data_IF_322524220253
#
_entry.id   IF_322524220253
#
_cell.length_a   1.000
_cell.length_b   1.000
_cell.length_c   1.000
_cell.angle_alpha   90.00
_cell.angle_beta   90.00
_cell.angle_gamma   90.00
#
_symmetry.space_group_name_H-M   'P 1'
#
loop_
_entity.id
_entity.type
_entity.pdbx_description
1 polymer ?
#
# COMPACT_ATOMS: atom_id res chain seq x y z
N UNK A 1 -37.70 13.54 -28.86
CA UNK A 1 -36.10 13.71 -28.87
C UNK A 1 -35.66 12.61 -29.78
N UNK A 2 -34.77 12.90 -30.60
CA UNK A 2 -34.17 12.12 -32.07
C UNK A 2 -33.38 10.96 -30.89
N UNK A 3 -33.63 10.03 -31.33
CA UNK A 3 -33.18 8.60 -30.56
C UNK A 3 -31.59 8.72 -30.49
N UNK A 4 -30.75 9.55 -31.28
CA UNK A 4 -29.46 9.23 -31.89
C UNK A 4 -29.27 10.25 -30.53
N UNK A 5 -29.74 11.63 -30.39
CA UNK A 5 -29.41 12.52 -29.54
C UNK A 5 -29.53 12.01 -28.07
N UNK A 6 -30.20 11.31 -27.77
CA UNK A 6 -30.37 10.88 -26.16
C UNK A 6 -29.44 9.29 -26.39
N UNK A 7 -29.04 9.01 -27.17
CA UNK A 7 -27.95 7.83 -26.82
C UNK A 7 -26.48 8.45 -26.91
N UNK A 8 -26.21 9.76 -27.38
CA UNK A 8 -25.22 10.31 -27.20
C UNK A 8 -25.08 11.22 -25.60
N UNK A 9 -26.23 11.97 -25.21
CA UNK A 9 -26.06 12.27 -23.77
C UNK A 9 -26.32 11.34 -22.90
N UNK A 10 -26.68 10.42 -23.12
CA UNK A 10 -26.30 9.03 -22.45
C UNK A 10 -24.70 8.81 -22.02
N UNK A 11 -24.44 8.48 -23.15
CA UNK A 11 -23.10 8.45 -23.01
C UNK A 11 -21.90 9.63 -22.48
N UNK A 12 -22.30 10.71 -22.80
CA UNK A 12 -21.59 11.99 -22.02
C UNK A 12 -21.89 11.68 -20.65
N UNK A 13 -23.38 11.21 -20.31
CA UNK A 13 -23.60 11.30 -18.65
C UNK A 13 -22.64 10.24 -18.06
N UNK A 14 -23.25 8.88 -18.76
CA UNK A 14 -21.66 7.92 -18.18
C UNK A 14 -20.38 8.49 -17.72
N UNK A 15 -19.94 8.73 -18.97
CA UNK A 15 -18.05 9.47 -18.77
C UNK A 15 -18.12 10.69 -17.79
N UNK A 16 -19.16 11.72 -17.73
CA UNK A 16 -18.97 12.62 -16.48
C UNK A 16 -19.27 11.67 -15.25
N UNK A 17 -20.20 10.76 -14.87
CA UNK A 17 -20.10 9.78 -13.64
C UNK A 17 -19.15 9.09 -13.74
N UNK A 18 -18.20 8.43 -14.33
CA UNK A 18 -17.20 8.16 -14.33
C UNK A 18 -16.38 9.25 -13.96
N UNK A 19 -16.06 9.89 -14.17
CA UNK A 19 -14.89 10.85 -14.25
C UNK A 19 -15.14 11.00 -12.53
N UNK A 20 -16.59 11.85 -12.23
CA UNK A 20 -16.71 12.10 -10.87
C UNK A 20 -16.65 10.72 -9.89
N UNK A 21 -16.96 9.83 -10.17
CA UNK A 21 -16.39 8.67 -9.36
C UNK A 21 -14.64 7.90 -9.10
N UNK A 22 -14.01 8.27 -9.97
CA UNK A 22 -12.81 8.16 -10.00
C UNK A 22 -12.10 9.47 -9.37
N UNK A 23 -12.37 10.80 -9.80
CA UNK A 23 -12.07 12.29 -9.05
C UNK A 23 -11.93 12.10 -7.88
N UNK A 24 -12.52 11.36 -6.86
CA UNK A 24 -12.95 11.86 -5.09
C UNK A 24 -11.30 10.71 -4.50
N UNK A 25 -10.75 11.76 -3.88
CA UNK A 25 -9.79 10.33 -2.84
C UNK A 25 -11.00 9.70 -1.86
N UNK A 26 -10.59 8.53 -1.42
CA UNK A 26 -11.34 7.71 0.14
C UNK A 26 -10.01 8.16 0.71
N UNK A 27 -11.03 8.60 1.77
CA UNK A 27 -10.56 8.68 3.47
C UNK A 27 -10.13 6.93 3.93
N UNK A 28 -8.76 6.60 3.77
CA UNK A 28 -7.83 5.44 3.92
C UNK A 28 -8.06 5.53 5.75
N UNK A 29 -7.99 4.60 6.86
CA UNK A 29 -7.91 4.93 8.14
C UNK A 29 -8.29 3.23 8.77
N UNK A 30 -6.93 3.05 8.86
CA UNK A 30 -6.72 0.57 8.91
C UNK A 30 -5.77 1.00 10.03
N UNK A 31 -6.25 0.32 10.81
CA UNK A 31 -5.40 -0.42 12.37
C UNK A 31 -5.49 -1.74 12.07
N UNK A 32 -4.02 -2.21 12.37
CA UNK A 32 -3.80 -3.50 11.79
C UNK A 32 -2.60 -4.25 12.70
N UNK A 33 -2.94 -5.42 13.64
CA UNK A 33 -1.63 -6.09 14.50
C UNK A 33 -1.04 -7.05 13.07
N UNK A 34 0.37 -6.67 13.44
CA UNK A 34 1.42 -7.64 12.38
C UNK A 34 2.71 -7.63 13.47
N UNK A 35 3.14 -9.02 12.91
CA UNK A 35 4.47 -9.31 13.30
C UNK A 35 5.35 -8.98 12.20
N UNK A 36 6.65 -8.66 12.66
CA UNK A 36 8.30 -8.32 12.18
C UNK A 36 8.83 -9.67 12.22
N UNK A 37 9.34 -10.03 11.33
CA UNK A 37 10.13 -11.46 11.30
C UNK A 37 11.52 -11.31 10.68
N UNK A 38 12.58 -11.61 11.22
CA UNK A 38 14.16 -11.40 10.91
C UNK A 38 14.41 -12.52 10.13
N UNK A 39 14.53 -12.55 8.99
CA UNK A 39 14.91 -13.21 7.86
C UNK A 39 16.51 -13.85 8.11
N UNK A 40 17.01 -13.33 9.26
CA UNK A 40 18.62 -13.23 9.18
C UNK A 40 18.08 -14.21 10.29
N UNK A 41 17.09 -14.15 11.48
CA UNK A 41 17.25 -15.35 12.54
C UNK A 41 15.76 -15.29 13.10
N UNK A 42 15.27 -16.39 12.48
CA UNK A 42 13.98 -16.82 12.60
C UNK A 42 13.39 -16.83 13.73
N UNK A 43 14.07 -17.33 15.12
CA UNK A 43 13.58 -17.32 15.91
C UNK A 43 12.99 -15.76 16.72
N UNK A 44 13.38 -14.89 16.71
CA UNK A 44 13.07 -13.24 16.79
C UNK A 44 12.01 -12.86 16.09
N UNK A 45 10.94 -13.24 16.79
CA UNK A 45 9.72 -12.46 15.90
C UNK A 45 8.99 -10.84 17.37
N UNK A 46 8.67 -9.93 16.54
CA UNK A 46 8.71 -8.72 17.18
C UNK A 46 7.09 -8.60 16.62
N UNK A 47 6.48 -8.35 17.81
CA UNK A 47 4.73 -8.10 17.57
C UNK A 47 5.11 -6.28 17.13
N UNK A 48 3.97 -5.84 16.28
CA UNK A 48 3.89 -5.07 15.90
C UNK A 48 1.84 -4.27 15.41
N UNK A 49 2.48 -2.97 15.55
CA UNK A 49 1.14 -2.25 15.27
C UNK A 49 1.62 -1.59 13.97
N UNK A 50 0.28 -1.92 13.15
CA UNK A 50 0.60 -0.44 11.73
C UNK A 50 -1.02 0.15 11.92
N UNK A 51 -0.44 1.53 11.24
CA UNK A 51 -1.75 2.49 11.63
C UNK A 51 -1.28 2.61 9.85
N UNK A 52 -2.53 3.07 9.16
CA UNK A 52 -2.45 3.65 7.46
C UNK A 52 -3.59 4.80 7.87
N UNK A 53 -3.09 6.41 8.15
CA UNK A 53 -4.00 7.23 8.29
C UNK A 53 -4.13 8.09 6.90
N UNK A 54 -4.63 8.15 5.76
CA UNK A 54 -4.65 9.55 4.40
C UNK A 54 -5.55 9.02 3.46
N UNK A 55 -5.20 8.70 2.18
CA UNK A 55 -6.35 9.12 1.27
C UNK A 55 -5.45 8.30 0.21
N UNK A 56 -6.53 7.37 0.01
CA UNK A 56 -6.35 6.11 -1.37
C UNK A 56 -6.61 7.09 -2.66
N UNK A 57 -6.03 7.50 -3.34
CA UNK A 57 -6.29 8.34 -5.05
C UNK A 57 -6.22 7.90 -5.53
N UNK A 58 -8.32 7.07 -6.69
CA UNK A 58 -8.38 6.52 -7.40
C UNK A 58 -7.95 6.43 -8.91
N UNK A 59 -7.67 6.01 -9.53
CA UNK A 59 -6.98 6.18 -10.87
C UNK A 59 -7.67 5.42 -12.17
N UNK A 60 -8.16 6.53 -13.12
CA UNK A 60 -8.97 5.13 -14.06
C UNK A 60 -7.66 4.23 -15.11
N UNK A 61 -6.74 4.43 -14.97
CA UNK A 61 -5.75 4.16 -15.76
C UNK A 61 -4.31 4.00 -16.00
N UNK A 62 -4.09 4.25 -14.07
CA UNK A 62 -3.03 3.88 -13.41
C UNK A 62 -2.99 3.25 -12.21
N UNK A 63 -2.39 3.08 -11.60
CA UNK A 63 -2.35 1.96 -10.20
C UNK A 63 -3.34 3.26 -9.10
N UNK A 64 -4.03 2.93 -8.17
CA UNK A 64 -4.36 3.76 -7.05
C UNK A 64 -3.22 4.04 -6.23
N UNK A 65 -2.97 5.13 -5.90
CA UNK A 65 -1.90 5.18 -5.12
C UNK A 65 -2.86 5.71 -3.53
N UNK A 66 -1.83 5.06 -2.47
CA UNK A 66 -2.17 6.19 -0.99
C UNK A 66 -1.14 6.94 -0.45
N UNK A 67 -1.84 7.54 0.04
CA UNK A 67 -0.97 9.05 0.66
C UNK A 67 -1.35 9.52 1.92
N UNK A 68 -0.46 9.75 2.67
CA UNK A 68 -0.95 9.83 4.15
C UNK A 68 0.49 9.44 5.72
N UNK A 69 0.03 9.24 6.81
CA UNK A 69 0.65 8.91 7.56
C UNK A 69 0.77 7.09 7.91
N UNK A 70 1.96 7.11 7.49
CA UNK A 70 1.96 5.39 8.33
C UNK A 70 2.68 5.35 9.52
N UNK A 71 1.61 4.99 10.28
CA UNK A 71 2.58 4.30 12.24
C UNK A 71 2.93 2.98 11.78
N UNK A 72 4.41 2.61 12.46
CA UNK A 72 4.72 1.56 12.72
C UNK A 72 5.29 1.37 14.37
N UNK A 73 4.34 0.97 14.95
CA UNK A 73 4.39 1.09 16.63
C UNK A 73 3.97 2.15 16.54
N UNK A 74 5.00 3.30 17.95
CA UNK A 74 5.17 3.88 18.18
C UNK A 74 5.65 5.20 16.97
N UNK A 75 6.38 4.69 16.13
CA UNK A 75 6.95 5.69 14.99
C UNK A 75 5.80 6.00 14.06
N UNK A 76 5.71 7.23 13.31
CA UNK A 76 5.49 7.84 12.83
C UNK A 76 6.21 7.94 11.47
N UNK A 77 5.75 7.84 10.30
CA UNK A 77 6.42 8.17 8.88
C UNK A 77 4.95 9.16 8.29
N UNK A 78 5.59 10.09 7.90
CA UNK A 78 4.72 11.60 7.18
C UNK A 78 4.68 11.63 5.83
N UNK A 79 3.64 11.85 5.47
CA UNK A 79 3.82 12.07 3.72
C UNK A 79 4.12 10.64 3.08
N UNK A 80 3.91 10.05 3.37
CA UNK A 80 4.17 8.24 3.12
C UNK A 80 3.05 8.32 1.90
N UNK A 81 4.06 7.75 0.76
CA UNK A 81 3.54 7.68 -0.45
C UNK A 81 3.53 5.69 -1.15
N UNK A 82 3.16 5.60 -1.69
CA UNK A 82 3.34 4.12 -2.75
C UNK A 82 1.73 4.20 -3.76
N UNK A 83 2.25 2.78 -4.33
CA UNK A 83 0.99 2.65 -5.32
C UNK A 83 0.67 1.32 -4.79
N UNK A 84 -0.76 1.05 -4.94
CA UNK A 84 -1.60 0.17 -4.61
C UNK A 84 -1.78 -0.93 -5.90
N UNK A 85 -0.78 -1.80 -5.67
CA UNK A 85 -0.11 -2.41 -6.95
C UNK A 85 -1.21 -4.23 -6.70
N UNK A 86 -1.86 -4.57 -7.34
CA UNK A 86 -2.77 -5.81 -7.09
C UNK A 86 -1.93 -7.05 -7.19
N UNK A 87 -0.85 -7.06 -7.59
CA UNK A 87 -0.12 -8.53 -7.73
C UNK A 87 1.36 -8.04 -8.31
N UNK A 88 1.95 -7.27 -7.20
CA UNK A 88 3.64 -6.63 -7.64
C UNK A 88 3.55 -5.90 -6.06
N UNK A 89 5.12 -5.69 -5.92
CA UNK A 89 5.18 -4.59 -4.92
C UNK A 89 5.43 -3.48 -5.26
N UNK A 90 5.12 -2.14 -4.02
CA UNK A 90 5.30 -1.06 -4.99
C UNK A 90 6.64 -0.52 -3.45
N UNK A 91 7.25 0.36 -3.95
CA UNK A 91 8.20 1.55 -2.64
C UNK A 91 7.40 2.28 -2.27
N UNK A 92 7.64 2.61 -0.75
CA UNK A 92 7.30 2.91 0.01
C UNK A 92 7.91 4.30 0.24
N UNK A 93 7.79 5.65 -0.05
CA UNK A 93 8.24 6.56 0.59
C UNK A 93 7.80 7.48 1.22
N UNK A 94 8.63 8.14 2.08
CA UNK A 94 8.15 8.71 3.51
C UNK A 94 9.25 10.14 3.47
N UNK A 95 8.46 10.83 3.89
CA UNK A 95 9.50 12.68 4.12
C UNK A 95 10.15 12.26 5.75
N UNK A 96 11.33 12.20 5.63
CA UNK A 96 12.15 12.50 7.14
C UNK A 96 12.58 13.44 7.43
N UNK A 97 12.15 15.09 6.90
CA UNK A 97 11.90 16.13 7.39
C UNK A 97 10.94 16.58 8.81
N UNK A 98 10.90 17.66 9.49
CA UNK A 98 9.95 18.28 10.15
C UNK A 98 8.74 18.44 9.34
N UNK A 99 7.81 17.75 9.68
CA UNK A 99 6.41 18.06 9.47
C UNK A 99 6.22 19.87 9.44
N UNK A 100 6.71 20.26 10.03
CA UNK A 100 6.33 22.14 10.09
C UNK A 100 7.20 22.76 9.21
N UNK A 101 7.81 22.44 9.07
CA UNK A 101 9.15 22.93 7.91
C UNK A 101 9.53 22.29 7.11
N UNK A 102 8.88 22.13 5.73
CA UNK A 102 9.66 22.05 4.27
C UNK A 102 10.75 21.78 4.04
N UNK A 103 11.55 22.31 4.48
CA UNK A 103 12.80 22.65 3.39
C UNK A 103 13.69 22.02 4.02
N UNK A 104 13.86 20.91 4.89
CA UNK A 104 14.92 20.34 5.50
C UNK A 104 15.05 18.96 5.32
N UNK A 105 13.87 18.58 5.01
CA UNK A 105 14.09 17.17 4.97
C UNK A 105 14.42 16.57 3.70
N UNK A 106 14.33 14.97 3.37
CA UNK A 106 14.18 14.17 1.64
C UNK A 106 13.20 13.29 2.16
N UNK A 107 13.04 12.76 0.81
CA UNK A 107 11.69 11.32 0.94
C UNK A 107 12.85 10.73 1.35
N UNK A 108 12.52 9.27 2.12
CA UNK A 108 13.63 8.11 2.10
C UNK A 108 12.58 6.90 1.57
N UNK A 109 13.18 5.88 1.24
CA UNK A 109 12.46 4.63 1.00
C UNK A 109 12.44 3.75 2.55
N UNK A 110 10.89 3.54 2.96
CA UNK A 110 10.51 3.08 3.93
C UNK A 110 10.54 1.57 3.23
N UNK A 111 10.71 1.11 2.51
CA UNK A 111 11.13 -0.65 1.62
C UNK A 111 9.47 -0.42 0.76
N UNK A 112 9.76 -2.06 0.65
CA UNK A 112 8.75 -2.64 -0.77
C UNK A 112 7.60 -3.26 -0.02
N UNK A 113 6.22 -2.50 -0.33
CA UNK A 113 4.89 -2.78 0.11
C UNK A 113 4.05 -3.82 -1.08
N UNK A 114 3.55 -4.86 -0.34
CA UNK A 114 2.21 -5.56 -1.10
C UNK A 114 1.16 -5.37 -0.05
N UNK A 115 0.14 -4.59 -0.90
CA UNK A 115 -1.24 -4.90 -0.13
C UNK A 115 -2.30 -5.64 -0.96
N UNK A 116 -2.86 -6.50 0.22
CA UNK A 116 -4.13 -7.02 -0.80
C UNK A 116 -5.17 -5.68 -1.22
N UNK A 117 -6.46 -6.49 -1.37
CA UNK A 117 -7.93 -5.22 -1.56
C UNK A 117 -8.17 -5.33 0.15
N UNK A 118 -8.26 -4.53 0.18
CA UNK A 118 -8.67 -3.39 1.37
C UNK A 118 -7.86 -3.98 2.54
N UNK A 119 -6.36 -4.49 2.57
CA UNK A 119 -5.71 -4.25 3.84
C UNK A 119 -5.91 -5.76 4.55
N UNK A 120 -6.40 -6.78 3.84
CA UNK A 120 -6.52 -8.05 4.35
C UNK A 120 -4.65 -8.89 4.20
N UNK A 121 -4.45 -8.66 3.31
CA UNK A 121 -3.25 -9.22 3.50
C UNK A 121 -1.98 -8.07 3.15
N UNK A 122 -0.62 -7.82 4.15
CA UNK A 122 0.23 -6.63 3.77
C UNK A 122 1.32 -7.36 4.11
N UNK A 123 2.01 -7.19 3.19
CA UNK A 123 3.43 -7.37 3.40
C UNK A 123 4.62 -6.12 3.11
N UNK A 124 5.25 -5.64 4.38
CA UNK A 124 6.48 -4.84 3.85
C UNK A 124 8.19 -5.47 4.04
N UNK A 125 8.24 -5.00 3.31
CA UNK A 125 9.59 -5.79 3.55
C UNK A 125 10.81 -4.36 3.31
N UNK A 126 11.50 -3.76 4.79
CA UNK A 126 11.85 -2.83 5.59
C UNK A 126 13.24 -2.67 4.67
N UNK A 127 13.78 -1.21 4.87
CA UNK A 127 14.67 -0.93 4.74
C UNK A 127 15.47 -0.61 6.09
N UNK A 128 16.92 -0.09 6.04
CA UNK A 128 17.43 0.86 7.19
C UNK A 128 17.53 1.86 6.68
N UNK A 129 17.98 3.06 7.63
CA UNK A 129 17.86 4.68 7.53
C UNK A 129 18.43 4.44 6.42
N UNK A 130 19.27 4.07 5.53
CA UNK A 130 20.08 4.33 4.24
C UNK A 130 19.47 4.07 2.65
N UNK A 131 18.11 3.35 3.42
CA UNK A 131 16.98 2.68 2.12
C UNK A 131 17.61 1.41 1.64
N UNK A 132 18.68 0.78 2.19
CA UNK A 132 19.55 -0.67 1.95
C UNK A 132 18.06 -1.65 2.65
N UNK A 133 17.52 -2.31 1.95
CA UNK A 133 16.74 -3.86 2.46
C UNK A 133 17.15 -4.16 3.83
N UNK A 134 16.78 -4.03 4.75
CA UNK A 134 16.86 -4.80 6.07
C UNK A 134 16.53 -6.18 5.94
N UNK A 135 16.68 -7.06 6.78
CA UNK A 135 16.54 -8.64 6.68
C UNK A 135 14.81 -8.83 7.61
N UNK A 136 14.51 -7.72 7.93
CA UNK A 136 13.14 -7.11 8.90
C UNK A 136 12.28 -7.21 7.04
N UNK A 137 11.26 -8.55 7.61
CA UNK A 137 9.33 -7.93 7.13
C UNK A 137 8.56 -7.61 7.82
N UNK A 138 7.55 -6.90 7.42
CA UNK A 138 6.59 -6.97 8.44
C UNK A 138 5.51 -7.34 7.72
N UNK A 139 4.42 -8.32 8.56
CA UNK A 139 3.14 -8.69 7.60
C UNK A 139 1.87 -8.29 8.77
N UNK A 140 0.76 -8.23 8.32
CA UNK A 140 0.05 -7.81 8.79
C UNK A 140 -1.29 -8.34 7.45
N UNK A 141 -2.81 -8.54 8.09
CA UNK A 141 -2.90 -8.73 9.49
C UNK A 141 -2.46 -10.19 10.65
N UNK A 142 -1.80 -10.01 11.26
CA UNK A 142 -1.24 -11.13 11.84
C UNK A 142 -0.56 -10.80 13.25
N UNK A 143 -0.94 -11.95 14.12
CA UNK A 143 -1.19 -12.22 15.30
C UNK A 143 0.26 -13.42 16.37
N UNK A 144 0.16 -14.23 14.69
CA UNK A 144 1.29 -15.35 15.03
C UNK A 144 2.00 -15.65 13.90
N UNK A 145 3.09 -16.04 14.23
CA UNK A 145 4.26 -16.42 12.67
C UNK A 145 3.33 -17.50 11.60
N UNK A 146 2.69 -18.26 12.57
CA UNK A 146 2.06 -19.11 11.15
C UNK A 146 1.24 -18.20 10.39
N UNK A 147 -0.01 -17.11 10.97
CA UNK A 147 -0.54 -16.31 10.27
C UNK A 147 0.34 -15.71 9.17
N UNK A 148 1.53 -14.74 9.52
CA UNK A 148 2.78 -14.00 9.24
C UNK A 148 2.92 -14.76 7.66
N UNK A 149 3.47 -16.08 7.79
CA UNK A 149 3.88 -17.25 6.91
C UNK A 149 2.57 -17.60 5.90
N UNK A 150 1.38 -18.07 6.29
CA UNK A 150 0.05 -17.89 5.37
C UNK A 150 0.08 -16.77 4.61
N UNK A 151 -0.12 -15.45 5.28
CA UNK A 151 0.03 -14.00 4.16
C UNK A 151 1.27 -14.14 3.06
N UNK A 152 2.34 -14.53 3.61
CA UNK A 152 3.29 -14.43 2.27
C UNK A 152 3.17 -15.36 1.73
N UNK A 153 2.59 -16.60 1.97
CA UNK A 153 2.77 -17.55 0.82
C UNK A 153 1.22 -17.36 -0.18
N UNK A 154 0.43 -16.94 0.53
CA UNK A 154 -0.73 -16.40 -0.27
C UNK A 154 -0.24 -15.13 -1.40
N UNK A 155 0.63 -14.12 -1.16
CA UNK A 155 1.37 -12.67 -1.68
C UNK A 155 2.02 -13.62 -2.60
N UNK A 156 2.81 -14.36 -2.26
CA UNK A 156 4.17 -15.37 -3.54
C UNK A 156 3.30 -15.87 -4.43
N UNK A 157 2.26 -16.74 -3.92
CA UNK A 157 0.77 -16.92 -5.06
C UNK A 157 0.41 -16.16 -5.97
N UNK A 158 -0.38 -15.07 -5.74
CA UNK A 158 -0.19 -14.34 -6.56
C UNK A 158 0.60 -13.59 -7.18
N UNK A 159 1.37 -12.99 -6.94
CA UNK A 159 3.31 -12.91 -7.90
C UNK A 159 3.34 -13.86 -8.94
N UNK A 160 3.24 -14.95 -8.62
CA UNK A 160 3.94 -15.86 -9.17
C UNK A 160 3.02 -16.43 -10.10
N UNK A 161 1.40 -16.37 -10.10
CA UNK A 161 -0.03 -17.17 -11.39
C UNK A 161 0.45 -15.73 -12.25
N UNK A 162 0.96 -14.63 -11.63
CA UNK A 162 1.24 -13.83 -13.27
C UNK A 162 2.20 -13.58 -14.01
N UNK A 163 3.24 -14.26 -13.68
CA UNK A 163 4.33 -14.63 -14.47
C UNK A 163 4.25 -16.57 -14.85
N UNK A 164 3.68 -17.36 -14.54
CA UNK A 164 3.61 -18.29 -15.02
C UNK A 164 2.28 -18.46 -16.06
N UNK A 165 1.11 -17.29 -16.36
CA UNK A 165 0.39 -17.07 -17.22
C UNK A 165 0.92 -16.32 -18.79
N UNK A 166 2.49 -16.36 -18.23
CA UNK A 166 2.80 -15.43 -19.25
C UNK A 166 4.37 -16.30 -20.16
N UNK A 167 4.48 -17.08 -19.86
CA UNK A 167 5.08 -18.27 -20.39
C UNK A 167 4.61 -19.26 -21.47
#
# INVERSE_FOLDING_TARGET
MNKKRIIVLATIFIIALTFIYYSKPIKTSEDLQGIILNKAAEDRVEKASIRFEGYTYRKLFKPNTFRGHIYINDKKYPHANFQLLKDSYSEILYWNGDENSPVDGVFVSLGRVFVGKSFNSLEIMLTNEEGVGNNKVLVAPATTVKEAQDIMEEIKYIIIEKYAVKS
#
